data_IF_233036280316
#
_entry.id   IF_233036280316
#
_cell.length_a   1.000
_cell.length_b   1.000
_cell.length_c   1.000
_cell.angle_alpha   90.00
_cell.angle_beta   90.00
_cell.angle_gamma   90.00
#
_symmetry.space_group_name_H-M   'P 1'
#
loop_
_entity.id
_entity.type
_entity.pdbx_description
1 polymer ?
#
# COMPACT_ATOMS: atom_id res chain seq x y z
N UNK A 1 -1.82 1.94 18.42
CA UNK A 1 -1.26 1.52 17.40
C UNK A 1 -0.42 0.19 17.17
N UNK A 2 -1.31 -0.82 16.05
CA UNK A 2 -0.12 -1.75 15.94
C UNK A 2 0.99 -1.92 15.21
N UNK A 3 2.06 -2.61 15.97
CA UNK A 3 3.03 -2.76 15.08
C UNK A 3 3.65 -4.26 14.78
N UNK A 4 3.46 -4.08 13.07
CA UNK A 4 4.16 -5.75 13.29
C UNK A 4 5.29 -6.10 12.40
N UNK A 5 6.25 -6.18 12.99
CA UNK A 5 7.59 -6.33 12.17
C UNK A 5 8.12 -7.46 11.01
N UNK A 6 8.91 -6.98 10.73
CA UNK A 6 9.21 -7.49 9.35
C UNK A 6 9.00 -9.57 9.09
N UNK A 7 9.94 -9.80 10.17
CA UNK A 7 10.02 -10.94 10.58
C UNK A 7 8.76 -11.92 10.78
N UNK A 8 7.87 -11.26 11.11
CA UNK A 8 6.42 -11.97 11.20
C UNK A 8 5.65 -11.91 9.77
N UNK A 9 6.09 -11.37 8.96
CA UNK A 9 5.46 -10.83 7.63
C UNK A 9 5.35 -12.57 6.81
N UNK A 10 6.40 -13.27 6.69
CA UNK A 10 6.49 -14.72 6.32
C UNK A 10 5.40 -15.42 7.29
N UNK A 11 5.41 -15.34 7.88
CA UNK A 11 4.34 -16.55 8.91
C UNK A 11 2.95 -15.60 9.14
N UNK A 12 2.62 -14.75 8.40
CA UNK A 12 1.35 -14.00 7.89
C UNK A 12 0.44 -14.24 7.08
N UNK A 13 1.60 -13.93 5.98
CA UNK A 13 1.05 -13.79 4.33
C UNK A 13 1.18 -15.11 3.82
N UNK A 14 0.03 -15.41 3.12
CA UNK A 14 0.10 -16.31 1.53
C UNK A 14 0.11 -15.67 0.69
N UNK A 15 0.52 -16.67 -0.59
CA UNK A 15 0.15 -16.48 -1.80
C UNK A 15 -1.18 -15.88 -2.30
N UNK A 16 -2.10 -17.12 -1.57
CA UNK A 16 -3.57 -17.20 -1.78
C UNK A 16 -3.97 -16.01 -0.68
N UNK A 17 -4.09 -15.28 0.29
CA UNK A 17 -4.52 -14.00 0.48
C UNK A 17 -3.96 -12.93 0.06
N UNK A 18 -2.62 -12.83 -0.58
CA UNK A 18 -2.20 -11.98 -1.19
C UNK A 18 -3.01 -11.41 -2.11
N UNK A 19 -3.29 -12.98 -3.17
CA UNK A 19 -4.02 -12.49 -4.21
C UNK A 19 -5.38 -12.01 -4.27
N UNK A 20 -6.19 -12.81 -2.92
CA UNK A 20 -7.16 -12.63 -3.48
C UNK A 20 -7.57 -11.05 -2.55
N UNK A 21 -6.79 -10.07 -1.70
CA UNK A 21 -6.81 -9.22 -1.34
C UNK A 21 -6.51 -7.86 -2.64
N UNK A 22 -5.68 -8.66 -3.63
CA UNK A 22 -5.08 -7.79 -5.00
C UNK A 22 -6.23 -7.26 -5.82
N UNK A 23 -6.85 -9.11 -6.10
CA UNK A 23 -7.91 -9.03 -7.13
C UNK A 23 -9.47 -8.07 -6.66
N UNK A 24 -9.37 -8.38 -5.38
CA UNK A 24 -10.50 -7.64 -5.19
C UNK A 24 -10.58 -5.96 -5.00
N UNK A 25 -8.83 -5.40 -4.77
CA UNK A 25 -8.46 -4.06 -4.43
C UNK A 25 -8.98 -3.35 -6.38
N UNK A 26 -8.72 -4.39 -7.24
CA UNK A 26 -8.87 -3.60 -8.78
C UNK A 26 -10.11 -4.02 -9.34
N UNK A 27 -10.85 -4.63 -8.53
CA UNK A 27 -11.99 -4.57 -9.27
C UNK A 27 -12.82 -3.12 -7.81
N UNK A 28 -12.36 -2.94 -6.81
CA UNK A 28 -12.99 -2.18 -6.42
C UNK A 28 -12.47 -0.60 -6.52
N UNK A 29 -11.33 -0.36 -7.67
CA UNK A 29 -10.91 0.68 -8.43
C UNK A 29 -11.41 0.66 -9.54
N UNK A 30 -11.85 -0.50 -10.24
CA UNK A 30 -12.40 0.23 -11.84
C UNK A 30 -14.16 0.17 -11.51
N UNK A 31 -14.60 -0.46 -10.31
CA UNK A 31 -15.60 0.19 -9.81
C UNK A 31 -16.23 1.85 -9.39
N UNK A 32 -15.20 2.48 -9.02
CA UNK A 32 -14.49 3.67 -8.43
C UNK A 32 -14.65 4.11 -7.39
N UNK A 33 -14.50 2.15 -6.08
CA UNK A 33 -15.06 2.87 -4.87
C UNK A 33 -13.67 2.28 -4.42
N UNK A 34 -12.58 2.92 -4.91
CA UNK A 34 -10.82 2.69 -3.99
C UNK A 34 -10.12 3.45 -5.28
N UNK A 35 -9.62 5.00 -4.58
CA UNK A 35 -8.29 5.29 -5.36
C UNK A 35 -6.96 5.66 -4.94
N UNK A 36 -5.98 5.93 -5.80
CA UNK A 36 -4.98 6.74 -5.36
C UNK A 36 -4.81 8.01 -5.48
N UNK A 37 -4.22 8.35 -4.37
CA UNK A 37 -3.80 9.77 -4.26
C UNK A 37 -2.55 10.42 -4.99
N UNK A 38 -2.26 11.17 -5.61
CA UNK A 38 -1.02 11.78 -6.05
C UNK A 38 -0.18 11.08 -5.40
N UNK A 39 0.70 10.20 -6.19
CA UNK A 39 2.03 10.12 -5.78
C UNK A 39 2.95 11.36 -5.52
N UNK A 40 3.88 11.31 -4.32
CA UNK A 40 5.14 12.23 -3.57
C UNK A 40 6.29 11.29 -4.36
N UNK A 41 7.18 11.72 -4.78
CA UNK A 41 8.18 11.21 -5.37
C UNK A 41 9.23 12.62 -5.28
N UNK A 42 10.30 12.18 -4.04
CA UNK A 42 11.69 13.25 -4.41
C UNK A 42 13.21 12.46 -4.77
N UNK A 43 13.86 13.02 -4.72
CA UNK A 43 15.48 13.02 -4.28
C UNK A 43 15.77 13.48 -3.52
N UNK A 44 15.85 13.46 -2.42
CA UNK A 44 16.21 13.95 -0.97
C UNK A 44 17.88 14.18 -1.03
N UNK A 45 18.44 14.23 -1.81
CA UNK A 45 19.93 15.05 -1.86
C UNK A 45 20.58 14.37 -0.65
N UNK A 46 20.37 13.14 -0.41
CA UNK A 46 20.99 12.19 0.07
C UNK A 46 21.43 11.04 -0.17
N UNK A 47 22.42 10.22 -0.13
CA UNK A 47 22.51 8.48 -0.38
C UNK A 47 22.19 8.52 -1.94
N UNK A 48 22.35 9.14 -2.60
CA UNK A 48 21.45 9.10 -4.07
C UNK A 48 19.65 8.15 -3.90
N UNK A 49 18.76 8.61 -2.48
CA UNK A 49 17.94 7.98 -2.05
C UNK A 49 16.67 9.02 -2.66
N UNK A 50 16.10 7.96 -3.30
CA UNK A 50 14.59 8.25 -3.65
C UNK A 50 13.72 8.52 -2.06
N UNK A 51 12.71 8.96 -1.63
CA UNK A 51 11.58 8.59 -0.64
C UNK A 51 10.46 9.57 -0.81
N UNK A 52 9.36 8.94 -0.76
CA UNK A 52 7.75 9.21 -1.07
C UNK A 52 7.03 8.68 -0.69
N UNK A 53 5.64 8.97 -0.89
CA UNK A 53 4.63 8.48 -0.80
C UNK A 53 3.60 7.75 -1.38
N UNK A 54 2.95 6.50 -1.02
CA UNK A 54 1.75 6.34 -1.91
C UNK A 54 0.71 6.02 -1.15
N UNK A 55 -0.28 7.07 -1.00
CA UNK A 55 -1.78 6.60 -0.45
C UNK A 55 -2.80 6.59 -1.30
N UNK A 56 -3.84 5.66 -0.59
CA UNK A 56 -4.28 5.41 -1.35
C UNK A 56 -5.85 4.98 -0.05
N UNK A 57 -7.28 5.16 -0.90
CA UNK A 57 -8.05 5.09 0.42
C UNK A 57 -9.04 3.93 -0.89
N UNK A 58 -9.67 3.06 -0.08
CA UNK A 58 -10.45 1.75 -0.42
C UNK A 58 -12.02 1.97 0.30
N UNK A 59 -12.94 2.48 0.00
CA UNK A 59 -14.25 2.60 0.37
C UNK A 59 -14.75 1.44 0.92
N UNK A 60 -14.33 0.58 0.06
CA UNK A 60 -15.37 -0.43 0.09
C UNK A 60 -14.70 -1.69 0.83
N UNK A 61 -13.60 -1.56 1.00
CA UNK A 61 -12.59 -2.51 2.11
C UNK A 61 -12.61 -1.66 3.36
N UNK A 62 -12.97 -0.55 3.56
CA UNK A 62 -12.59 0.64 4.47
C UNK A 62 -11.17 1.19 5.11
N UNK A 63 -10.60 0.82 4.20
CA UNK A 63 -8.77 0.91 4.76
C UNK A 63 -8.47 2.16 3.74
N UNK A 64 -7.61 2.79 4.71
CA UNK A 64 -7.15 4.45 4.37
C UNK A 64 -5.62 4.05 4.72
N UNK A 65 -4.85 4.14 4.18
CA UNK A 65 -3.51 4.44 4.36
C UNK A 65 -2.47 5.13 3.52
N UNK A 66 -0.90 4.99 3.78
CA UNK A 66 -0.08 4.97 2.94
C UNK A 66 1.10 4.00 2.72
N UNK A 67 1.73 4.10 1.84
CA UNK A 67 3.23 3.61 1.86
C UNK A 67 4.43 4.40 1.77
N UNK A 68 4.74 5.06 3.26
CA UNK A 68 6.10 5.57 3.23
C UNK A 68 7.46 4.80 2.67
N UNK A 69 8.53 5.28 1.96
CA UNK A 69 9.68 4.73 1.38
C UNK A 69 10.23 5.32 0.42
N UNK A 70 11.70 4.65 -0.51
CA UNK A 70 12.18 4.85 -1.41
C UNK A 70 11.98 3.78 -2.44
#
# INVERSE_FOLDING_TARGET
MWIVPEREIAGLMTREAAFDAVEKVFAAMAAGDAWNFPVVREAIGHADALYGFKGGFDRAGQVLGLKAGG
#
